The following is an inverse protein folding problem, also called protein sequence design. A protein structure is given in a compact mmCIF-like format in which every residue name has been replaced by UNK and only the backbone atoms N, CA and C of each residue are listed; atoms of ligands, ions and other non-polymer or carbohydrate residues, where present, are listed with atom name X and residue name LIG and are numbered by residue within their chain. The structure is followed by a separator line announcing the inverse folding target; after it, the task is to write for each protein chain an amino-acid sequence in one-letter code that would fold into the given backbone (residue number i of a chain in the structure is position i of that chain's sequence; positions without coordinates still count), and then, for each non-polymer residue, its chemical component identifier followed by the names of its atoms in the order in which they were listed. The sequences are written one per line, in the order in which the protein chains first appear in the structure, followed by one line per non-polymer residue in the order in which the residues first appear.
data_IF_543644175233
#
_entry.id   IF_543644175233
#
_cell.length_a   1.000
_cell.length_b   1.000
_cell.length_c   1.000
_cell.angle_alpha   90.00
_cell.angle_beta   90.00
_cell.angle_gamma   90.00
#
_symmetry.space_group_name_H-M   'P 1'
#
loop_
_entity.id
_entity.type
_entity.pdbx_description
1 polymer ?
#
# COMPACT_ATOMS: atom_id res chain seq x y z
N UNK A 1 12.02 42.58 -41.96
CA UNK A 1 12.26 41.26 -41.99
C UNK A 1 12.14 41.13 -40.50
N UNK A 2 11.47 41.20 -39.50
CA UNK A 2 10.98 41.13 -38.05
C UNK A 2 9.53 40.53 -37.59
N UNK A 3 8.36 40.78 -38.05
CA UNK A 3 7.38 40.43 -37.94
C UNK A 3 7.00 38.85 -37.81
N UNK A 4 7.82 38.28 -39.33
CA UNK A 4 7.32 36.66 -39.39
C UNK A 4 8.23 36.35 -37.91
N UNK A 5 9.25 36.56 -37.78
CA UNK A 5 9.76 35.96 -36.87
C UNK A 5 9.10 36.06 -34.88
N UNK A 6 8.73 37.36 -34.63
CA UNK A 6 8.32 37.59 -33.76
C UNK A 6 6.62 36.65 -33.63
N UNK A 7 6.04 36.51 -34.75
CA UNK A 7 5.00 35.61 -34.56
C UNK A 7 5.27 34.39 -34.72
N UNK A 8 5.93 33.68 -35.11
CA UNK A 8 6.39 32.38 -35.46
C UNK A 8 6.93 32.34 -34.00
N UNK A 9 7.52 32.96 -32.72
CA UNK A 9 7.75 32.33 -31.70
C UNK A 9 6.66 32.68 -31.06
N UNK A 10 5.82 33.59 -31.14
CA UNK A 10 4.74 33.67 -30.48
C UNK A 10 3.95 32.43 -30.16
N UNK A 11 3.85 31.79 -31.52
CA UNK A 11 3.35 30.56 -31.79
C UNK A 11 3.50 29.18 -31.28
N UNK A 12 4.93 29.09 -31.26
CA UNK A 12 6.05 28.15 -30.97
C UNK A 12 5.70 28.23 -29.09
N UNK A 13 5.22 29.79 -28.39
CA UNK A 13 5.46 29.70 -27.21
C UNK A 13 4.24 29.41 -26.83
N UNK A 14 3.07 29.50 -27.42
CA UNK A 14 1.19 28.98 -27.08
C UNK A 14 1.22 28.06 -27.16
N UNK A 15 1.76 27.04 -28.12
CA UNK A 15 1.93 25.83 -28.62
C UNK A 15 2.88 24.83 -27.23
N UNK A 16 3.88 25.45 -27.11
CA UNK A 16 4.65 24.62 -26.08
C UNK A 16 3.90 24.90 -24.60
N UNK A 17 3.17 25.92 -24.44
CA UNK A 17 2.35 26.01 -23.00
C UNK A 17 1.50 25.01 -22.75
N UNK A 18 0.34 24.92 -24.12
CA UNK A 18 -0.59 24.16 -24.67
C UNK A 18 -0.12 22.67 -24.36
N UNK A 19 0.88 22.21 -24.39
CA UNK A 19 1.48 21.11 -24.08
C UNK A 19 1.83 20.37 -23.02
N UNK A 20 2.46 21.81 -22.48
CA UNK A 20 2.93 21.53 -20.77
C UNK A 20 1.66 20.83 -19.98
N UNK A 21 0.60 22.23 -20.23
CA UNK A 21 -0.74 21.81 -19.54
C UNK A 21 -1.48 20.75 -19.99
N UNK A 22 -1.72 20.23 -21.13
CA UNK A 22 -2.08 18.93 -21.55
C UNK A 22 -1.05 17.46 -20.82
N UNK A 23 0.10 17.66 -20.73
CA UNK A 23 0.55 17.03 -19.99
C UNK A 23 0.41 16.51 -18.84
N UNK A 24 0.59 18.13 -18.07
CA UNK A 24 0.38 18.10 -16.64
C UNK A 24 -1.21 17.44 -16.23
N UNK A 25 -2.32 17.43 -16.86
CA UNK A 25 -3.43 17.40 -16.59
C UNK A 25 -3.72 15.81 -16.73
N UNK A 26 -2.95 15.14 -17.72
CA UNK A 26 -2.76 13.89 -17.85
C UNK A 26 -1.30 13.23 -16.73
N UNK A 27 -0.87 13.88 -16.21
CA UNK A 27 0.12 13.25 -15.35
C UNK A 27 -1.00 13.32 -13.77
N UNK A 28 -1.57 14.46 -13.29
CA UNK A 28 -2.57 14.13 -12.89
C UNK A 28 -3.52 13.36 -12.67
N UNK A 29 -4.60 13.11 -13.74
CA UNK A 29 -5.69 11.75 -14.29
C UNK A 29 -4.82 10.25 -13.96
N UNK A 30 -3.68 10.47 -14.49
CA UNK A 30 -3.11 9.09 -14.52
C UNK A 30 -2.47 8.96 -12.83
N UNK A 31 -1.88 9.87 -12.11
CA UNK A 31 -1.65 9.61 -10.78
C UNK A 31 -2.95 9.37 -9.58
N UNK A 32 -4.00 9.59 -10.17
CA UNK A 32 -5.22 9.63 -9.26
C UNK A 32 -5.95 8.58 -9.72
N UNK A 33 -5.36 7.47 -11.20
CA UNK A 33 -5.42 6.06 -10.97
C UNK A 33 -4.66 5.39 -10.56
N UNK A 34 -3.46 5.93 -10.19
CA UNK A 34 -2.84 4.55 -9.46
C UNK A 34 -3.08 3.66 -8.66
N UNK A 35 -3.51 2.71 -9.18
CA UNK A 35 -3.68 1.67 -8.08
C UNK A 35 -3.44 1.57 -6.73
N UNK A 36 -4.50 1.78 -5.75
CA UNK A 36 -3.53 1.90 -4.58
C UNK A 36 -3.46 0.12 -4.50
N UNK A 37 -2.36 -0.46 -4.03
CA UNK A 37 -2.07 -1.32 -3.62
C UNK A 37 -2.66 -2.09 -2.97
N UNK A 38 -3.89 -2.77 -3.45
CA UNK A 38 -5.03 -3.11 -2.26
C UNK A 38 -4.32 -4.50 -1.51
N UNK A 39 -4.01 -4.29 -0.04
CA UNK A 39 -2.97 -5.55 0.44
C UNK A 39 -4.41 -6.60 0.08
N UNK A 40 -4.37 -7.54 -0.66
CA UNK A 40 -5.02 -8.22 -0.89
C UNK A 40 -5.05 -10.00 0.18
N UNK A 41 -5.84 -10.84 0.06
CA UNK A 41 -5.84 -11.81 1.06
C UNK A 41 -4.75 -12.69 0.68
N UNK A 42 -3.27 -13.23 1.33
CA UNK A 42 -2.32 -14.38 0.51
C UNK A 42 -1.02 -13.32 -0.11
N UNK A 43 -1.34 -12.22 0.13
CA UNK A 43 -0.23 -11.39 -0.43
C UNK A 43 0.85 -11.44 1.06
N UNK A 44 2.49 -10.97 0.68
CA UNK A 44 3.07 -10.93 0.93
C UNK A 44 4.07 -10.24 0.78
N UNK A 45 5.28 -9.71 1.96
CA UNK A 45 5.64 -8.24 1.22
C UNK A 45 6.93 -8.81 2.44
N UNK A 46 7.83 -8.89 2.49
CA UNK A 46 9.48 -9.11 2.49
C UNK A 46 9.86 -7.58 2.56
N UNK A 47 9.95 -6.87 3.55
CA UNK A 47 10.87 -5.61 3.49
C UNK A 47 12.76 -5.94 3.79
N UNK A 48 12.83 -4.95 3.25
CA UNK A 48 14.47 -5.15 3.82
C UNK A 48 15.50 -4.76 4.73
N UNK A 49 14.66 -4.95 6.09
CA UNK A 49 15.13 -4.74 7.15
C UNK A 49 14.47 -5.85 8.19
N UNK A 50 13.97 -6.82 7.74
CA UNK A 50 13.74 -8.29 8.46
C UNK A 50 11.88 -8.16 9.00
N UNK A 51 11.58 -7.04 8.46
CA UNK A 51 9.75 -6.90 8.62
C UNK A 51 9.45 -8.08 7.24
N UNK A 52 8.39 -8.98 7.75
CA UNK A 52 7.44 -9.30 7.02
C UNK A 52 6.24 -9.17 7.19
N UNK A 53 5.40 -8.55 6.31
CA UNK A 53 4.25 -8.17 5.88
C UNK A 53 3.44 -9.58 5.43
N UNK A 54 2.10 -9.80 5.96
CA UNK A 54 1.47 -11.22 5.23
C UNK A 54 -0.03 -10.45 5.51
N UNK A 55 -1.01 -10.68 4.46
CA UNK A 55 -2.46 -10.18 4.58
C UNK A 55 -2.77 -11.71 4.59
N UNK A 56 -3.45 -12.03 5.34
CA UNK A 56 -4.42 -13.54 5.37
C UNK A 56 -6.20 -13.24 5.28
N UNK A 57 -6.84 -14.00 4.31
CA UNK A 57 -8.30 -13.90 4.25
C UNK A 57 -8.25 -14.18 6.15
N UNK A 58 -9.56 -13.25 6.59
CA UNK A 58 -10.69 -12.84 7.67
C UNK A 58 -11.11 -14.58 7.95
N UNK A 59 -11.26 -15.16 6.76
CA UNK A 59 -12.38 -15.82 6.17
C UNK A 59 -14.32 -15.93 5.78
N UNK A 60 -14.38 -14.18 5.77
CA UNK A 60 -15.71 -13.92 6.01
C UNK A 60 -15.63 -13.59 4.42
N UNK A 61 -14.70 -13.74 3.06
CA UNK A 61 -15.09 -13.43 1.92
C UNK A 61 -14.64 -12.02 1.63
N UNK A 62 -14.46 -12.03 0.66
CA UNK A 62 -14.41 -10.51 -0.53
C UNK A 62 -15.47 -9.55 -0.55
N UNK A 63 -16.62 -10.27 -0.27
CA UNK A 63 -17.55 -9.66 -0.51
C UNK A 63 -18.80 -9.32 0.72
N UNK A 64 -17.97 -9.97 2.09
CA UNK A 64 -18.56 -9.58 3.28
C UNK A 64 -18.25 -8.46 4.46
N UNK A 65 -16.80 -9.03 4.12
CA UNK A 65 -15.65 -8.44 4.95
C UNK A 65 -14.81 -7.99 4.09
N UNK A 66 -14.13 -7.33 2.65
CA UNK A 66 -13.06 -7.05 2.20
C UNK A 66 -11.94 -6.77 2.90
N UNK A 67 -12.09 -6.42 4.28
CA UNK A 67 -10.82 -5.75 4.87
C UNK A 67 -10.75 -6.87 5.83
N UNK A 68 -8.58 -7.14 5.88
CA UNK A 68 -8.52 -8.35 6.05
C UNK A 68 -7.26 -7.88 7.24
N UNK A 69 -6.77 -9.11 7.59
CA UNK A 69 -5.60 -9.00 8.93
C UNK A 69 -4.40 -8.72 8.27
N UNK A 70 -3.76 -7.97 8.55
CA UNK A 70 -2.41 -7.65 8.58
C UNK A 70 -1.26 -8.28 9.33
N UNK A 71 -0.57 -9.33 8.65
CA UNK A 71 0.45 -10.22 10.12
C UNK A 71 1.29 -9.33 9.40
N UNK A 72 2.07 -8.99 10.80
CA UNK A 72 3.72 -8.07 10.74
C UNK A 72 4.64 -9.30 11.44
N UNK A 73 5.48 -10.08 10.98
CA UNK A 73 6.52 -10.65 11.51
C UNK A 73 7.71 -9.84 11.92
N UNK A 74 8.72 -9.46 12.74
CA UNK A 74 9.17 -8.70 13.29
C UNK A 74 10.53 -9.86 13.66
N UNK A 75 11.77 -9.91 12.56
CA UNK A 75 12.30 -11.34 12.47
C UNK A 75 13.72 -10.64 13.77
N UNK A 76 13.68 -9.20 14.15
CA UNK A 76 15.11 -8.60 14.97
C UNK A 76 14.20 -9.40 16.71
N UNK A 77 13.20 -9.01 16.71
CA UNK A 77 12.60 -9.21 18.06
C UNK A 77 11.84 -10.35 18.52
N UNK A 78 11.55 -11.24 17.06
CA UNK A 78 11.13 -12.03 17.31
C UNK A 78 9.20 -12.19 17.49
N UNK A 79 8.98 -11.64 17.28
CA UNK A 79 7.50 -10.94 17.18
C UNK A 79 6.25 -11.05 15.89
N UNK A 80 5.08 -11.86 16.94
CA UNK A 80 3.78 -11.46 15.29
C UNK A 80 3.06 -10.57 15.86
N UNK A 81 2.93 -9.30 14.84
CA UNK A 81 1.71 -8.47 15.18
C UNK A 81 0.48 -8.72 14.10
N UNK A 82 -0.50 -8.79 15.31
CA UNK A 82 -1.74 -8.43 13.96
C UNK A 82 -2.48 -7.47 14.01
N UNK A 83 -2.71 -6.63 12.98
CA UNK A 83 -3.61 -5.77 12.81
C UNK A 83 -4.87 -5.90 12.28
N UNK A 84 -5.70 -5.56 11.95
CA UNK A 84 -7.25 -4.78 11.72
C UNK A 84 -7.37 -3.68 10.97
N UNK A 85 -8.08 -3.83 9.46
CA UNK A 85 -8.25 -2.67 8.91
C UNK A 85 -9.88 -2.70 9.16
N UNK A 86 -10.19 -1.84 10.10
CA UNK A 86 -11.88 -2.01 10.32
C UNK A 86 -12.76 -1.78 8.90
N UNK A 87 -11.69 -0.58 8.15
CA UNK A 87 -12.91 -0.15 7.09
C UNK A 87 -11.91 0.16 5.98
N UNK A 88 -12.21 0.49 4.81
CA UNK A 88 -11.02 0.17 3.92
C UNK A 88 -11.12 2.05 3.72
N UNK A 89 -11.97 3.06 3.95
CA UNK A 89 -11.87 4.59 4.35
C UNK A 89 -11.35 4.74 5.65
N UNK A 90 -11.33 3.71 6.66
CA UNK A 90 -10.75 4.00 7.89
C UNK A 90 -9.36 3.71 7.38
N UNK A 91 -8.38 5.39 7.93
CA UNK A 91 -7.25 4.97 7.65
C UNK A 91 -6.30 4.60 9.27
N UNK A 92 -7.38 4.28 10.36
CA UNK A 92 -6.86 3.58 10.85
C UNK A 92 -6.35 2.00 11.32
N UNK A 93 -5.24 2.19 11.28
CA UNK A 93 -4.57 0.29 11.79
C UNK A 93 -4.64 -0.27 12.80
N UNK A 94 -5.36 -0.85 13.67
CA UNK A 94 -5.45 -1.41 14.79
C UNK A 94 -5.07 -2.83 15.55
N UNK A 95 -4.18 -2.90 16.38
CA UNK A 95 -3.53 -3.61 16.53
C UNK A 95 -4.82 -4.49 17.62
N UNK A 96 -4.86 -6.03 17.06
CA UNK A 96 -5.54 -6.96 17.66
C UNK A 96 -4.49 -7.85 18.64
N UNK A 97 -3.17 -8.02 18.37
CA UNK A 97 -2.59 -9.02 18.97
C UNK A 97 -1.09 -8.98 18.97
N UNK A 98 0.03 -8.99 19.97
CA UNK A 98 1.15 -9.32 19.34
C UNK A 98 1.60 -10.61 20.60
N UNK A 99 2.45 -11.44 20.39
CA UNK A 99 2.93 -12.52 20.63
C UNK A 99 4.16 -12.84 20.07
N UNK A 100 4.72 -13.35 21.20
CA UNK A 100 6.46 -13.54 21.00
C UNK A 100 6.12 -14.97 19.69
N UNK A 101 7.03 -15.06 18.56
CA UNK A 101 7.37 -16.19 18.04
C UNK A 101 7.72 -17.77 18.15
N UNK A 102 8.65 -17.58 19.59
CA UNK A 102 8.84 -18.89 19.94
C UNK A 102 7.96 -19.56 21.41
N UNK A 103 7.24 -18.17 21.63
CA UNK A 103 6.51 -18.71 22.90
C UNK A 103 4.89 -19.20 22.02
N UNK A 104 4.84 -18.84 21.51
CA UNK A 104 3.57 -18.87 20.09
C UNK A 104 4.15 -20.46 19.77
N UNK A 105 5.18 -20.61 19.26
CA UNK A 105 5.49 -22.00 18.64
C UNK A 105 6.05 -23.03 20.36
N UNK A 106 6.25 -22.73 21.29
CA UNK A 106 6.26 -23.61 21.88
C UNK A 106 4.60 -24.31 22.69
N UNK A 107 3.96 -23.08 22.82
CA UNK A 107 2.70 -23.36 22.95
C UNK A 107 2.27 -24.18 21.96
N UNK A 108 2.28 -24.06 20.80
CA UNK A 108 1.16 -24.79 19.50
C UNK A 108 2.47 -25.95 19.67
N UNK A 109 3.46 -26.56 20.25
CA UNK A 109 4.30 -27.86 20.28
C UNK A 109 3.94 -28.30 21.68
N UNK A 110 2.89 -27.84 22.33
CA UNK A 110 2.56 -28.26 23.63
C UNK A 110 3.47 -28.38 24.56
N UNK A 111 4.43 -27.52 24.67
CA UNK A 111 5.50 -27.78 25.59
C UNK A 111 5.33 -26.53 26.79
N UNK A 112 3.63 -26.03 26.91
CA UNK A 112 3.45 -25.24 27.76
C UNK A 112 2.42 -26.01 28.36
N UNK A 113 1.89 -26.72 29.46
CA UNK A 113 0.92 -27.16 29.86
C UNK A 113 0.66 -26.02 31.02
N UNK A 114 -0.58 -26.13 31.42
CA UNK A 114 -1.10 -25.27 32.19
C UNK A 114 -0.38 -25.13 33.66
#
# INVERSE_FOLDING_TARGET
MNDRTRQNTSISSAVLLACAFLIAALTIIQAGRLQTSRAYAGDAVTGMDGYTLLTASSGFGKDTRPYEFCYVIDNHDEMLFIFEIPQANDKRVVLKSGTSLPGLFAKARGALKP
#
